data_IF_337763781669
#
_entry.id   IF_337763781669
#
_cell.length_a   1.000
_cell.length_b   1.000
_cell.length_c   1.000
_cell.angle_alpha   90.00
_cell.angle_beta   90.00
_cell.angle_gamma   90.00
#
_symmetry.space_group_name_H-M   'P 1'
#
loop_
_entity.id
_entity.type
_entity.pdbx_description
1 polymer ?
#
# COMPACT_ATOMS: atom_id res chain seq x y z
N UNK A 1 17.11 7.31 -7.13
CA UNK A 1 17.88 6.33 -8.04
C UNK A 1 16.58 5.85 -9.43
N UNK A 2 17.38 5.93 -10.84
CA UNK A 2 16.35 6.08 -11.70
C UNK A 2 15.96 5.03 -12.11
N UNK A 3 17.04 3.91 -11.68
CA UNK A 3 16.68 2.61 -12.10
C UNK A 3 15.34 1.91 -11.79
N UNK A 4 15.51 1.95 -9.97
CA UNK A 4 14.04 1.65 -9.70
C UNK A 4 13.14 2.34 -9.77
N UNK A 5 12.75 3.78 -10.36
CA UNK A 5 11.74 4.65 -11.13
C UNK A 5 11.07 3.84 -12.55
N UNK A 6 12.54 3.50 -13.69
CA UNK A 6 11.91 2.70 -14.45
C UNK A 6 11.03 1.25 -14.40
N UNK A 7 11.80 0.52 -13.05
CA UNK A 7 11.05 -0.80 -12.58
C UNK A 7 9.71 -0.42 -12.22
N UNK A 8 9.45 0.53 -11.34
CA UNK A 8 8.06 1.06 -11.14
C UNK A 8 7.14 1.71 -11.79
N UNK A 9 7.64 2.42 -12.70
CA UNK A 9 6.60 2.78 -13.79
C UNK A 9 6.49 1.72 -14.86
N UNK A 10 7.37 0.81 -15.67
CA UNK A 10 7.39 -0.55 -16.42
C UNK A 10 6.15 -1.15 -15.57
N UNK A 11 6.93 -1.63 -14.16
CA UNK A 11 5.81 -2.65 -13.50
C UNK A 11 4.57 -2.12 -13.09
N UNK A 12 4.33 -0.99 -12.87
CA UNK A 12 2.78 -0.81 -12.75
C UNK A 12 2.04 -0.63 -13.92
N UNK A 13 2.63 -0.08 -14.96
CA UNK A 13 1.88 -0.02 -16.08
C UNK A 13 1.34 -1.56 -17.04
N UNK A 14 2.38 -2.47 -16.83
CA UNK A 14 1.88 -3.95 -16.87
C UNK A 14 1.21 -4.51 -16.19
N UNK A 15 0.88 -4.58 -14.71
CA UNK A 15 0.11 -4.31 -13.91
C UNK A 15 -1.17 -3.74 -13.98
N UNK A 16 -1.46 -3.07 -14.19
CA UNK A 16 -2.69 -2.17 -14.57
C UNK A 16 -2.99 -2.60 -15.91
N UNK A 17 -2.27 -2.97 -16.88
CA UNK A 17 -3.00 -3.90 -18.20
C UNK A 17 -3.60 -5.02 -17.99
N UNK A 18 -2.53 -6.09 -16.88
CA UNK A 18 -3.01 -7.95 -16.63
C UNK A 18 -3.98 -7.61 -15.61
N UNK A 19 -4.26 -6.39 -15.03
CA UNK A 19 -5.15 -6.82 -14.24
C UNK A 19 -6.16 -5.92 -14.36
N UNK A 20 -6.67 -5.73 -15.68
CA UNK A 20 -7.27 -4.21 -16.38
C UNK A 20 -8.53 -5.15 -15.87
N UNK A 21 -9.25 -6.34 -16.25
CA UNK A 21 -10.08 -7.06 -16.53
C UNK A 21 -10.60 -6.93 -14.58
N UNK A 22 -9.85 -7.50 -13.99
CA UNK A 22 -9.85 -7.35 -12.51
C UNK A 22 -10.33 -6.04 -11.77
N UNK A 23 -9.77 -5.06 -12.25
CA UNK A 23 -9.84 -3.59 -12.06
C UNK A 23 -12.04 -2.97 -12.28
N UNK A 24 -11.88 -3.54 -13.73
CA UNK A 24 -13.03 -3.31 -14.02
C UNK A 24 -14.02 -3.95 -13.19
N UNK A 25 -14.45 -5.40 -12.84
CA UNK A 25 -15.27 -6.15 -12.26
C UNK A 25 -15.08 -6.15 -10.31
N UNK A 26 -14.16 -4.98 -10.22
CA UNK A 26 -14.17 -4.43 -8.90
C UNK A 26 -14.46 -3.24 -8.45
N UNK A 27 -14.16 -2.56 -9.53
CA UNK A 27 -15.54 -1.58 -10.00
C UNK A 27 -16.93 -1.53 -10.31
N UNK A 28 -17.03 -2.33 -10.59
CA UNK A 28 -18.57 -3.39 -11.01
C UNK A 28 -18.91 -3.22 -9.61
N UNK A 29 -18.22 -3.86 -9.46
CA UNK A 29 -19.01 -4.62 -7.60
C UNK A 29 -18.97 -3.54 -6.59
N UNK A 30 -17.96 -2.72 -6.76
CA UNK A 30 -18.18 -1.31 -5.74
C UNK A 30 -19.37 -0.41 -6.00
N UNK A 31 -19.38 -0.15 -7.34
CA UNK A 31 -20.50 0.53 -7.78
C UNK A 31 -21.96 -0.05 -7.80
N UNK A 32 -21.90 -1.62 -7.33
CA UNK A 32 -23.34 -2.32 -6.97
C UNK A 32 -23.55 -2.04 -5.40
N UNK A 33 -22.87 -1.48 -4.77
CA UNK A 33 -22.42 -2.34 -3.50
C UNK A 33 -22.65 -0.50 -2.48
N UNK A 34 -22.18 0.56 -3.17
CA UNK A 34 -21.66 1.56 -2.99
C UNK A 34 -22.40 3.00 -3.73
N UNK A 35 -23.49 3.67 -2.48
CA UNK A 35 -23.93 5.06 -3.42
C UNK A 35 -22.98 6.16 -2.88
N UNK A 36 -22.20 6.62 -4.46
CA UNK A 36 -21.41 7.46 -4.62
C UNK A 36 -20.01 7.61 -5.26
N UNK A 37 -19.01 8.04 -4.85
CA UNK A 37 -17.54 7.83 -5.68
C UNK A 37 -17.13 6.76 -5.23
N UNK A 38 -16.39 5.75 -6.41
CA UNK A 38 -16.09 4.66 -6.31
C UNK A 38 -14.82 4.34 -5.93
N UNK A 39 -13.55 5.56 -5.76
CA UNK A 39 -12.68 6.17 -5.44
C UNK A 39 -12.44 6.63 -4.08
N UNK A 40 -11.70 6.56 -2.92
CA UNK A 40 -11.22 7.48 -2.23
C UNK A 40 -9.95 8.20 -2.10
N UNK A 41 -9.91 9.15 -1.76
CA UNK A 41 -8.50 10.26 -1.68
C UNK A 41 -8.73 10.06 -0.22
N UNK A 42 -7.44 9.78 0.24
CA UNK A 42 -6.74 10.37 1.33
C UNK A 42 -5.20 10.97 1.24
N UNK A 43 -5.23 12.07 1.90
CA UNK A 43 -4.15 12.79 1.66
C UNK A 43 -3.26 12.14 2.54
N UNK A 44 -1.89 12.00 2.24
CA UNK A 44 -0.17 11.09 2.24
C UNK A 44 0.46 12.10 1.82
N UNK A 45 1.61 12.16 3.18
CA UNK A 45 2.76 12.79 3.34
C UNK A 45 4.14 11.84 2.45
N UNK A 46 4.25 12.53 1.41
CA UNK A 46 5.23 11.31 0.37
C UNK A 46 7.12 11.61 0.30
N UNK A 47 7.39 11.45 -0.49
CA UNK A 47 9.24 11.79 -0.83
C UNK A 47 9.27 13.58 -0.59
N UNK A 48 10.16 14.24 0.25
CA UNK A 48 10.56 15.14 0.80
C UNK A 48 9.24 16.05 1.43
N UNK A 49 8.51 15.03 1.24
CA UNK A 49 7.74 16.01 2.50
C UNK A 49 6.13 15.99 1.24
N UNK A 50 6.40 16.02 0.16
CA UNK A 50 5.33 16.08 -0.76
C UNK A 50 3.77 15.83 0.03
N UNK A 51 2.62 16.78 -0.29
CA UNK A 51 0.88 15.73 -0.32
C UNK A 51 0.82 15.03 -1.42
N UNK A 52 0.18 13.98 -1.07
CA UNK A 52 -0.64 13.50 -2.41
C UNK A 52 -1.77 12.61 -1.68
N UNK A 53 -2.63 12.87 -3.12
CA UNK A 53 -3.71 12.57 -2.71
C UNK A 53 -4.16 10.41 -3.18
N UNK A 54 -3.57 9.86 -1.73
CA UNK A 54 -3.74 8.23 -2.11
C UNK A 54 -5.09 7.70 -2.50
N UNK A 55 -4.84 6.92 -3.72
CA UNK A 55 -5.90 6.58 -3.90
C UNK A 55 -6.57 4.96 -3.41
N UNK A 56 -7.53 4.81 -3.44
CA UNK A 56 -8.22 3.58 -2.91
C UNK A 56 -9.69 3.26 -3.17
N UNK A 57 -10.54 1.98 -3.42
CA UNK A 57 -11.57 1.47 -3.71
C UNK A 57 -12.13 2.07 -2.23
N UNK A 58 -13.64 2.78 -2.44
CA UNK A 58 -14.39 2.85 -2.12
C UNK A 58 -15.43 1.53 -1.20
N UNK A 59 -15.08 1.11 -0.28
CA UNK A 59 -15.04 -0.09 0.55
C UNK A 59 -16.28 -0.29 1.69
N UNK A 60 -17.25 -0.66 1.93
CA UNK A 60 -18.06 -0.61 2.83
C UNK A 60 -17.84 -1.65 3.87
N UNK A 61 -17.89 -1.43 5.09
CA UNK A 61 -17.47 -2.59 6.09
C UNK A 61 -18.60 -3.58 6.18
N UNK A 62 -19.81 -2.95 6.19
CA UNK A 62 -21.04 -4.12 5.69
C UNK A 62 -20.79 -4.98 4.52
N UNK A 63 -20.74 -4.63 3.21
CA UNK A 63 -20.76 -5.39 2.39
C UNK A 63 -19.85 -6.72 2.43
N UNK A 64 -20.21 -7.81 2.12
CA UNK A 64 -19.64 -8.99 1.54
C UNK A 64 -18.38 -8.60 0.67
N UNK A 65 -18.97 -7.92 -0.27
CA UNK A 65 -17.58 -7.10 -1.20
C UNK A 65 -16.55 -6.48 -0.73
N UNK A 66 -16.80 -5.09 -0.03
CA UNK A 66 -16.13 -4.37 0.24
C UNK A 66 -14.97 -5.09 1.95
N UNK A 67 -16.12 -6.37 2.33
CA UNK A 67 -14.97 -7.14 3.55
C UNK A 67 -13.85 -7.84 2.39
N UNK A 68 -14.71 -8.81 1.41
CA UNK A 68 -13.33 -9.17 0.66
C UNK A 68 -12.16 -8.18 0.21
N UNK A 69 -12.44 -7.31 -0.26
CA UNK A 69 -11.55 -6.50 -0.73
C UNK A 69 -10.32 -5.51 0.05
N UNK A 70 -11.19 -5.78 1.20
CA UNK A 70 -10.20 -5.18 2.34
C UNK A 70 -9.36 -6.49 2.50
N UNK A 71 -9.98 -7.92 3.08
CA UNK A 71 -9.40 -9.12 3.68
C UNK A 71 -8.07 -9.21 2.49
N UNK A 72 -7.99 -9.19 1.13
CA UNK A 72 -6.83 -9.17 0.19
C UNK A 72 -6.37 -8.37 -0.61
N UNK A 73 -6.42 -6.89 -0.03
CA UNK A 73 -5.74 -5.62 -0.34
C UNK A 73 -6.34 -5.35 -1.35
N UNK A 74 -7.06 -5.73 -2.41
CA UNK A 74 -7.59 -5.62 -3.74
C UNK A 74 -8.21 -4.05 -3.56
N UNK A 75 -8.44 -3.40 -2.04
CA UNK A 75 -8.90 -1.86 -2.41
C UNK A 75 -7.97 -1.11 -2.74
N UNK A 76 -6.69 -1.29 -2.64
CA UNK A 76 -5.46 -0.60 -2.69
C UNK A 76 -4.97 -0.58 -4.00
N UNK A 77 -5.22 -1.43 -5.36
CA UNK A 77 -5.00 -1.35 -6.78
C UNK A 77 -5.54 -0.28 -7.21
N UNK A 78 -5.88 0.62 -6.82
CA UNK A 78 -5.86 2.20 -7.65
C UNK A 78 -4.50 2.81 -7.25
N UNK A 79 -3.73 2.32 -6.14
CA UNK A 79 -2.79 2.87 -5.70
C UNK A 79 -1.55 2.70 -7.00
N UNK A 80 -1.93 1.91 -8.05
CA UNK A 80 -1.03 1.89 -9.32
C UNK A 80 -1.27 3.16 -10.05
N UNK A 81 -1.99 3.52 -9.96
CA UNK A 81 -1.95 5.00 -10.57
C UNK A 81 -1.12 6.19 -10.00
N UNK A 82 -0.87 6.35 -8.32
CA UNK A 82 0.02 7.17 -7.71
C UNK A 82 1.19 6.46 -8.05
N UNK A 83 1.49 5.14 -8.29
CA UNK A 83 2.97 4.70 -8.69
C UNK A 83 3.49 5.28 -10.30
N UNK A 84 2.32 5.31 -11.03
CA UNK A 84 2.32 6.01 -12.38
C UNK A 84 2.76 7.53 -12.40
N UNK A 85 2.11 8.19 -11.63
CA UNK A 85 2.28 8.84 -11.32
C UNK A 85 3.38 9.62 -10.54
N UNK A 86 3.81 8.73 -10.22
CA UNK A 86 5.44 9.49 -9.48
C UNK A 86 5.17 9.75 -7.83
N UNK A 87 3.84 9.75 -7.76
CA UNK A 87 3.91 9.93 -6.17
C UNK A 87 3.91 8.85 -5.10
N UNK A 88 4.33 7.38 -5.76
CA UNK A 88 4.32 6.36 -4.72
C UNK A 88 5.46 5.35 -5.53
N UNK A 89 6.03 4.48 -5.00
CA UNK A 89 6.49 3.30 -5.92
C UNK A 89 5.74 2.23 -5.18
N UNK A 90 6.54 1.08 -6.18
CA UNK A 90 5.66 -0.31 -6.07
C UNK A 90 6.03 -1.04 -4.17
N UNK A 91 7.34 -0.46 -4.17
CA UNK A 91 7.96 -1.29 -2.26
C UNK A 91 8.42 0.11 -2.24
N UNK A 92 8.23 0.41 -0.77
CA UNK A 92 8.69 1.01 0.11
C UNK A 92 8.05 0.85 1.19
N UNK A 93 8.37 2.08 2.47
CA UNK A 93 7.54 2.12 3.22
C UNK A 93 6.16 2.46 3.49
N UNK A 94 5.76 2.72 4.41
CA UNK A 94 4.19 2.99 5.02
C UNK A 94 4.00 4.36 4.08
N UNK A 95 3.06 5.01 3.50
CA UNK A 95 2.81 6.03 3.43
C UNK A 95 2.42 7.00 4.94
N UNK A 96 2.78 8.41 4.92
CA UNK A 96 2.96 8.62 6.25
C UNK A 96 1.49 9.20 6.11
N UNK A 97 0.64 9.28 7.09
CA UNK A 97 -0.40 10.55 7.77
C UNK A 97 -0.06 11.71 7.73
N UNK A 98 -0.89 12.88 7.87
CA UNK A 98 -0.46 14.24 7.69
C UNK A 98 -0.04 14.24 9.04
N UNK A 99 1.05 14.74 9.58
CA UNK A 99 1.70 15.05 11.07
C UNK A 99 2.82 14.06 11.76
N UNK A 100 2.61 13.00 10.84
CA UNK A 100 3.16 11.43 11.16
C UNK A 100 4.65 11.63 11.04
N UNK A 101 4.77 12.85 10.42
CA UNK A 101 6.22 13.07 9.59
C UNK A 101 7.25 13.90 10.58
N UNK A 102 6.39 14.25 11.66
CA UNK A 102 6.98 15.11 13.09
C UNK A 102 8.49 14.22 13.78
N UNK A 103 8.29 12.97 13.93
CA UNK A 103 9.02 12.12 14.16
C UNK A 103 10.55 12.17 13.67
N UNK A 104 11.33 11.46 14.49
CA UNK A 104 12.78 11.15 13.81
C UNK A 104 12.52 9.86 12.77
N UNK A 105 12.12 9.07 13.04
CA UNK A 105 11.87 7.80 11.95
C UNK A 105 10.83 8.30 10.90
N UNK A 106 9.76 9.41 10.92
CA UNK A 106 8.82 9.72 10.31
C UNK A 106 9.56 10.49 9.38
N UNK A 107 10.77 11.70 9.18
CA UNK A 107 11.22 12.23 8.72
C UNK A 107 12.44 11.40 8.01
N UNK A 108 13.07 10.29 7.95
CA UNK A 108 13.94 9.39 7.12
C UNK A 108 12.90 8.66 6.19
N UNK A 109 11.68 8.84 6.27
CA UNK A 109 10.72 7.84 4.98
C UNK A 109 10.64 8.44 4.44
N UNK A 110 11.06 10.18 4.71
CA UNK A 110 10.44 10.94 3.42
C UNK A 110 11.93 11.14 2.54
N UNK A 111 13.14 10.56 2.83
CA UNK A 111 13.86 10.13 1.59
C UNK A 111 13.58 9.54 0.29
N UNK A 112 12.36 8.41 0.37
CA UNK A 112 12.46 7.88 -0.19
C UNK A 112 10.67 7.84 -0.40
N UNK A 113 10.17 7.21 -1.92
CA UNK A 113 8.45 7.03 -2.11
C UNK A 113 8.06 6.14 -0.87
N UNK A 114 7.03 6.56 -0.69
CA UNK A 114 6.24 5.11 0.24
C UNK A 114 5.77 4.18 -0.79
N UNK A 115 5.60 3.19 -0.78
CA UNK A 115 5.07 1.62 -1.38
C UNK A 115 3.93 1.48 -1.22
N UNK A 116 3.48 0.83 -2.36
CA UNK A 116 2.27 -0.08 -2.27
C UNK A 116 2.20 -1.09 -1.38
N UNK A 117 3.32 -1.74 -1.18
CA UNK A 117 3.94 -3.05 -0.40
C UNK A 117 5.31 -2.18 -0.05
N UNK A 118 5.39 -3.28 1.11
CA UNK A 118 7.12 -3.43 1.74
C UNK A 118 7.07 -4.10 2.60
N UNK A 119 7.86 -3.86 3.41
CA UNK A 119 8.53 -4.82 5.11
C UNK A 119 7.38 -5.04 5.97
N UNK A 120 6.86 -3.88 6.45
CA UNK A 120 6.00 -3.92 7.37
C UNK A 120 4.41 -4.88 6.39
N UNK A 121 4.41 -5.17 5.34
CA UNK A 121 3.73 -5.66 5.22
C UNK A 121 3.45 -7.12 4.68
N UNK A 122 4.65 -7.58 4.69
CA UNK A 122 5.20 -8.77 4.78
C UNK A 122 5.73 -9.82 5.71
N UNK A 123 6.00 -9.09 6.73
CA UNK A 123 6.49 -9.27 7.80
C UNK A 123 5.75 -9.66 9.25
N UNK A 124 4.82 -9.78 9.21
CA UNK A 124 3.81 -9.66 9.82
C UNK A 124 2.32 -8.82 10.25
N UNK A 125 1.83 -7.94 9.62
CA UNK A 125 1.28 -7.57 8.63
C UNK A 125 0.30 -6.53 10.11
N UNK A 126 -0.76 -6.70 10.49
CA UNK A 126 -1.75 -6.40 11.40
C UNK A 126 -1.34 -6.60 13.07
N UNK A 127 -0.65 -7.63 12.78
CA UNK A 127 -0.19 -8.05 14.29
C UNK A 127 1.05 -7.49 15.03
N UNK A 128 1.90 -6.69 14.63
CA UNK A 128 3.00 -5.73 14.87
C UNK A 128 2.40 -4.64 15.50
N UNK A 129 3.04 -4.43 16.66
CA UNK A 129 2.62 -3.37 17.23
C UNK A 129 3.41 -1.93 16.63
N UNK A 130 2.94 -0.58 16.25
CA UNK A 130 2.54 0.73 15.32
C UNK A 130 4.50 0.89 15.69
N UNK A 131 5.14 0.78 17.06
CA UNK A 131 6.84 0.63 16.99
C UNK A 131 7.42 -0.26 15.89
N UNK A 132 7.34 -1.06 15.65
CA UNK A 132 7.62 -2.33 15.06
C UNK A 132 7.82 -2.30 13.62
N UNK A 133 6.35 -1.84 13.00
CA UNK A 133 6.46 -1.04 11.98
C UNK A 133 7.20 0.05 11.55
N UNK A 134 7.27 0.88 12.10
CA UNK A 134 7.75 2.27 12.44
C UNK A 134 9.64 1.56 12.00
N UNK A 135 10.22 0.66 12.70
CA UNK A 135 11.61 0.02 12.66
C UNK A 135 11.76 -0.54 11.41
N UNK A 136 10.81 -1.96 10.78
CA UNK A 136 10.64 -2.01 9.43
C UNK A 136 11.06 -1.15 8.33
N UNK A 137 10.41 -0.11 8.74
CA UNK A 137 9.88 0.83 7.40
C UNK A 137 11.65 1.94 7.16
N UNK A 138 12.21 1.82 8.81
CA UNK A 138 13.55 2.67 8.85
C UNK A 138 14.64 1.82 8.18
N UNK A 139 14.33 0.06 8.57
CA UNK A 139 15.51 -0.53 7.83
C UNK A 139 15.14 -0.66 6.44
N UNK A 140 14.12 -0.58 5.90
CA UNK A 140 14.22 -0.65 3.96
C UNK A 140 14.93 1.04 3.84
N UNK A 141 14.31 1.82 4.49
CA UNK A 141 14.78 3.37 3.73
C UNK A 141 16.59 3.41 4.19
N UNK A 142 17.30 2.28 4.91
CA UNK A 142 18.78 2.16 4.96
C UNK A 142 18.97 1.27 4.32
N UNK A 143 18.63 0.00 3.86
CA UNK A 143 19.28 -0.92 3.19
C UNK A 143 18.43 -1.02 1.44
N UNK A 144 17.66 -0.35 0.95
CA UNK A 144 17.08 -0.74 0.17
C UNK A 144 18.00 -0.72 -1.33
N UNK A 145 17.51 -1.48 -2.08
CA UNK A 145 18.24 -2.14 -2.97
C UNK A 145 17.55 -2.97 -3.98
N UNK A 146 17.26 -3.06 -5.41
CA UNK A 146 16.78 -3.83 -6.23
C UNK A 146 16.73 -5.10 -6.11
N UNK A 147 17.32 -5.84 -4.86
CA UNK A 147 17.20 -7.42 -4.74
C UNK A 147 16.36 -7.69 -3.68
N UNK A 148 15.99 -6.40 -2.89
CA UNK A 148 15.38 -6.48 -1.53
C UNK A 148 14.01 -6.17 -2.11
N UNK A 149 13.66 -5.26 -3.07
CA UNK A 149 12.63 -4.75 -3.46
C UNK A 149 11.57 -5.90 -4.23
N UNK A 150 12.50 -6.69 -4.99
CA UNK A 150 12.32 -7.71 -5.74
C UNK A 150 11.71 -9.07 -4.96
N UNK A 151 12.54 -9.42 -3.81
CA UNK A 151 12.29 -10.22 -2.60
C UNK A 151 10.78 -10.07 -1.93
N UNK A 152 10.60 -9.06 -1.74
CA UNK A 152 9.28 -8.10 -1.39
C UNK A 152 7.96 -7.85 -2.17
N UNK A 153 8.51 -7.62 -3.19
CA UNK A 153 6.71 -8.28 -4.21
C UNK A 153 6.93 -9.56 -4.33
N UNK A 154 7.54 -10.80 -4.61
CA UNK A 154 7.88 -12.21 -4.55
C UNK A 154 7.03 -12.51 -3.17
N UNK A 155 6.90 -11.81 -1.88
CA UNK A 155 6.98 -12.35 -0.67
C UNK A 155 5.18 -11.76 -0.64
N UNK A 156 4.91 -10.71 -1.66
CA UNK A 156 3.57 -9.74 -1.38
C UNK A 156 2.25 -10.86 -2.07
N UNK A 157 2.53 -11.65 -3.33
CA UNK A 157 1.72 -12.79 -3.81
C UNK A 157 1.31 -13.44 -2.93
N UNK A 158 2.03 -14.25 -2.02
CA UNK A 158 1.40 -15.35 -1.03
C UNK A 158 0.95 -14.68 0.08
N UNK A 159 0.94 -13.45 0.29
CA UNK A 159 0.63 -12.26 1.87
C UNK A 159 -0.70 -11.64 0.87
N UNK A 160 -0.68 -11.54 0.08
CA UNK A 160 -2.14 -10.87 -0.18
C UNK A 160 -3.38 -12.29 -0.68
N UNK A 161 -3.01 -13.21 -0.92
CA UNK A 161 -3.55 -14.68 -1.40
C UNK A 161 -4.17 -14.97 0.09
N UNK A 162 -3.29 -15.05 1.38
CA UNK A 162 -3.60 -15.42 2.63
C UNK A 162 -4.51 -14.46 3.31
N UNK A 163 -4.54 -13.25 2.84
CA UNK A 163 -4.93 -12.04 3.29
C UNK A 163 -5.37 -11.80 4.61
N UNK A 164 -5.56 -11.10 5.20
CA UNK A 164 -5.80 -9.98 6.37
C UNK A 164 -6.59 -11.36 7.44
N UNK A 165 -5.48 -11.63 8.28
CA UNK A 165 -6.33 -12.76 9.82
C UNK A 165 -7.53 -11.78 10.29
N UNK A 166 -8.46 -12.06 10.24
CA UNK A 166 -8.99 -10.92 11.41
C UNK A 166 -8.43 -10.88 13.22
N UNK A 167 -8.10 -9.30 12.92
CA UNK A 167 -7.39 -9.30 14.56
C UNK A 167 -8.34 -9.72 15.76
N UNK A 168 -7.70 -10.92 15.85
CA UNK A 168 -8.00 -11.43 17.33
C UNK A 168 -8.25 -10.73 18.18
N UNK A 169 -8.90 -9.99 19.03
CA UNK A 169 -8.92 -8.70 19.65
C UNK A 169 -8.32 -9.47 21.11
N UNK A 170 -7.51 -8.43 21.59
CA UNK A 170 -6.29 -9.13 22.51
C UNK A 170 -7.23 -9.25 23.71
N UNK A 171 -7.36 -10.02 24.53
CA UNK A 171 -8.09 -10.34 25.57
C UNK A 171 -6.86 -9.88 26.66
N UNK A 172 -7.16 -8.83 27.06
CA UNK A 172 -6.25 -8.07 28.71
C UNK A 172 -6.92 -9.03 29.51
N UNK A 173 -6.28 -10.05 30.09
CA UNK A 173 -6.39 -10.60 31.18
C UNK A 173 -5.98 -9.59 32.44
#
# INVERSE_FOLDING_TARGET
>A
MPAKRAIDLTGSLILLLLLSPVLLALTAAVASTTRGPLLTRRDRTGLGGSTFAMLSFRTTPASPAGRLLRRHFLDNLPQLINVVRGEMSLVGPRPLAPGEDASVAGRARLCVRPGMTGLWQISGRSELPWEEMGVLDLHYVEQHWLGLDLLILVRTLPAAIAGRRAARPVRLA
#
